data_IF_257176186414
#
_entry.id   IF_257176186414
#
_cell.length_a   1.000
_cell.length_b   1.000
_cell.length_c   1.000
_cell.angle_alpha   90.00
_cell.angle_beta   90.00
_cell.angle_gamma   90.00
#
_symmetry.space_group_name_H-M   'P 1'
#
loop_
_entity.id
_entity.type
_entity.pdbx_description
1 polymer ?
#
# COMPACT_ATOMS: atom_id res chain seq x y z
N UNK A 1 5.09 -8.70 10.64
CA UNK A 1 5.54 -7.63 9.75
C UNK A 1 6.90 -8.18 8.83
N UNK A 2 7.17 -9.52 9.30
CA UNK A 2 8.07 -10.18 8.28
C UNK A 2 7.72 -10.60 7.31
N UNK A 3 6.19 -10.80 6.63
CA UNK A 3 6.05 -11.09 5.40
C UNK A 3 5.40 -9.65 4.95
N UNK A 4 5.17 -8.77 5.42
CA UNK A 4 5.24 -7.53 4.48
C UNK A 4 6.37 -7.48 3.98
N UNK A 5 7.63 -7.43 5.05
CA UNK A 5 9.08 -6.97 4.21
C UNK A 5 9.60 -7.92 2.84
N UNK A 6 9.11 -9.45 3.14
CA UNK A 6 9.20 -10.35 1.99
C UNK A 6 8.70 -9.74 0.71
N UNK A 7 7.10 -9.34 0.92
CA UNK A 7 6.49 -8.80 -0.38
C UNK A 7 7.25 -7.69 -1.19
N UNK A 8 7.57 -6.81 0.03
CA UNK A 8 8.37 -5.68 -0.73
C UNK A 8 9.55 -5.73 -1.44
N UNK A 9 10.04 -6.76 -0.84
CA UNK A 9 11.45 -6.96 -0.88
C UNK A 9 11.60 -7.75 -2.50
N UNK A 10 10.90 -8.77 -2.77
CA UNK A 10 10.05 -9.35 -4.19
C UNK A 10 9.78 -8.13 -5.46
N UNK A 11 8.79 -7.63 -4.98
CA UNK A 11 8.31 -6.26 -5.79
C UNK A 11 9.68 -5.82 -6.05
N UNK A 12 10.79 -5.24 -4.95
CA UNK A 12 11.55 -3.98 -5.33
C UNK A 12 12.76 -5.18 -6.03
N UNK A 13 12.60 -6.42 -6.25
CA UNK A 13 14.00 -7.25 -7.14
C UNK A 13 13.37 -7.76 -8.71
N UNK A 14 11.95 -7.10 -8.87
CA UNK A 14 10.89 -7.39 -10.26
C UNK A 14 12.01 -6.15 -11.02
N UNK A 15 11.97 -7.36 -12.57
CA UNK A 15 12.81 -6.34 -13.55
C UNK A 15 11.93 -5.07 -13.83
N UNK A 16 10.40 -5.65 -13.81
CA UNK A 16 9.41 -4.37 -14.02
C UNK A 16 8.52 -3.84 -12.91
N UNK A 17 9.28 -2.60 -12.80
CA UNK A 17 8.60 -1.67 -11.57
C UNK A 17 7.14 -1.85 -11.54
N UNK A 18 6.73 -1.55 -12.77
CA UNK A 18 5.03 -1.88 -12.19
C UNK A 18 4.58 -2.82 -11.59
N UNK A 19 4.81 -4.02 -12.33
CA UNK A 19 4.51 -5.13 -11.59
C UNK A 19 4.79 -5.72 -10.76
N UNK A 20 6.32 -5.17 -10.10
CA UNK A 20 6.58 -5.36 -8.82
C UNK A 20 5.86 -4.17 -7.90
N UNK A 21 5.21 -3.35 -8.07
CA UNK A 21 4.37 -2.40 -7.27
C UNK A 21 3.14 -3.00 -7.28
N UNK A 22 2.65 -3.18 -8.00
CA UNK A 22 0.78 -3.95 -8.15
C UNK A 22 0.94 -5.11 -7.31
N UNK A 23 2.18 -6.41 -7.55
CA UNK A 23 2.13 -7.40 -6.95
C UNK A 23 2.09 -7.19 -5.57
N UNK A 24 2.85 -6.10 -4.63
CA UNK A 24 2.98 -5.58 -3.22
C UNK A 24 1.68 -5.13 -3.16
N UNK A 25 0.57 -4.12 -3.94
CA UNK A 25 -0.47 -3.77 -3.45
C UNK A 25 -1.35 -4.45 -3.16
N UNK A 26 -1.62 -5.95 -4.06
CA UNK A 26 -2.02 -7.16 -4.26
C UNK A 26 -2.06 -8.56 -3.20
N UNK A 27 -0.52 -8.52 -2.63
CA UNK A 27 -0.45 -9.31 -1.63
C UNK A 27 -0.31 -9.38 -0.28
N UNK A 28 -0.34 -7.65 0.16
CA UNK A 28 -0.05 -7.09 1.22
C UNK A 28 -2.12 -7.08 1.07
N UNK A 29 -2.78 -6.55 0.76
CA UNK A 29 -4.04 -6.49 0.80
C UNK A 29 -4.61 -8.19 0.92
N UNK A 30 -4.22 -8.97 0.06
CA UNK A 30 -4.83 -10.70 0.61
C UNK A 30 -4.30 -10.90 1.90
N UNK A 31 -2.64 -11.13 2.15
CA UNK A 31 -2.70 -11.02 3.35
C UNK A 31 -3.06 -10.57 4.62
N UNK A 32 -3.57 -9.17 4.58
CA UNK A 32 -4.53 -8.79 5.49
C UNK A 32 -5.89 -9.22 5.67
N UNK A 33 -6.38 -9.70 4.07
CA UNK A 33 -7.93 -10.47 4.52
C UNK A 33 -7.81 -11.84 5.00
N UNK A 34 -6.68 -12.04 5.02
CA UNK A 34 -6.58 -13.52 5.47
C UNK A 34 -6.11 -13.86 7.01
N UNK A 35 -5.37 -12.54 7.33
CA UNK A 35 -5.36 -12.72 8.76
C UNK A 35 -5.61 -11.71 9.44
N UNK A 36 -6.51 -11.59 10.00
CA UNK A 36 -7.22 -10.25 10.71
C UNK A 36 -6.54 -9.98 12.16
N UNK A 37 -5.62 -11.29 12.92
CA UNK A 37 -5.00 -10.66 13.76
C UNK A 37 -4.18 -10.20 13.75
N UNK A 38 -3.16 -10.25 12.30
CA UNK A 38 -2.22 -9.56 11.68
C UNK A 38 -2.44 -7.76 11.48
N UNK A 39 -3.63 -7.78 10.79
CA UNK A 39 -4.29 -6.51 10.60
C UNK A 39 -4.07 -5.87 11.77
N UNK A 40 -5.02 -6.32 13.03
CA UNK A 40 -5.22 -5.88 14.23
C UNK A 40 -3.87 -5.78 15.13
N UNK A 41 -2.95 -6.46 14.84
CA UNK A 41 -1.95 -6.41 15.61
C UNK A 41 -0.97 -5.02 14.87
N UNK A 42 -1.03 -4.81 13.71
CA UNK A 42 -0.53 -3.99 12.44
C UNK A 42 -1.37 -2.63 12.94
N UNK A 43 -2.38 -2.17 12.55
CA UNK A 43 -2.94 -1.09 13.24
C UNK A 43 -2.68 -0.78 15.19
N UNK A 44 -2.83 -1.48 15.52
CA UNK A 44 -2.90 -1.30 17.09
C UNK A 44 -1.29 -0.97 17.03
N UNK A 45 -0.17 -1.39 16.62
CA UNK A 45 1.27 -0.13 16.55
C UNK A 45 1.64 0.79 15.56
N UNK A 46 0.42 1.06 14.96
CA UNK A 46 0.34 2.49 14.80
C UNK A 46 1.06 3.49 15.76
N UNK A 47 0.22 3.59 16.70
CA UNK A 47 0.64 4.72 17.67
C UNK A 47 1.67 3.68 18.91
N UNK A 48 3.14 4.08 18.25
CA UNK A 48 4.43 3.93 19.19
C UNK A 48 4.99 2.68 19.82
N UNK A 49 5.28 1.87 19.30
CA UNK A 49 5.93 0.48 19.32
C UNK A 49 7.32 0.92 18.75
N UNK A 50 8.42 1.30 19.74
CA UNK A 50 9.35 2.16 18.96
C UNK A 50 10.40 0.93 17.90
N UNK A 51 10.10 -0.69 18.19
CA UNK A 51 10.77 -1.60 17.24
C UNK A 51 10.21 -1.84 15.70
N UNK A 52 9.13 -1.70 16.38
CA UNK A 52 7.68 -1.98 15.17
C UNK A 52 7.71 -0.93 14.03
N UNK A 53 8.33 0.38 15.02
CA UNK A 53 7.92 1.85 14.28
C UNK A 53 9.28 1.81 13.24
N UNK A 54 10.38 1.68 13.22
CA UNK A 54 11.94 1.21 13.04
C UNK A 54 11.37 -0.13 11.94
N UNK A 55 10.72 -0.52 11.55
CA UNK A 55 10.81 -1.80 10.88
C UNK A 55 9.69 -1.47 9.67
N UNK A 56 8.33 -0.57 10.63
CA UNK A 56 7.50 0.37 9.42
C UNK A 56 8.24 0.93 8.49
N UNK A 57 8.47 2.19 8.83
CA UNK A 57 9.56 2.66 8.83
C UNK A 57 10.35 2.33 7.17
N UNK A 58 11.26 1.23 7.76
CA UNK A 58 12.00 0.76 6.49
C UNK A 58 11.40 0.22 5.35
N UNK A 59 9.94 -0.85 5.68
CA UNK A 59 9.10 -1.27 4.98
C UNK A 59 7.88 0.13 3.99
N UNK A 60 8.21 0.68 4.57
CA UNK A 60 7.55 2.47 3.64
C UNK A 60 8.24 3.15 2.97
N UNK A 61 9.66 3.21 3.74
CA UNK A 61 10.79 3.27 2.69
C UNK A 61 11.65 2.98 1.06
N UNK A 62 11.38 1.34 1.90
CA UNK A 62 10.99 0.67 0.55
C UNK A 62 9.95 0.40 -0.50
N UNK A 63 9.05 0.72 0.09
CA UNK A 63 7.59 0.63 -0.90
C UNK A 63 7.93 2.29 -1.52
N UNK A 64 8.30 3.61 -0.99
CA UNK A 64 8.36 4.84 -1.80
C UNK A 64 9.26 4.49 -3.04
N UNK A 65 10.54 3.82 -2.51
CA UNK A 65 11.93 3.23 -3.84
C UNK A 65 10.86 2.89 -4.78
N UNK A 66 9.72 1.90 -4.69
CA UNK A 66 9.57 1.00 -5.41
C UNK A 66 8.34 1.91 -6.52
N UNK A 67 7.82 3.02 -5.39
CA UNK A 67 6.77 3.48 -6.26
C UNK A 67 7.49 4.85 -6.89
N UNK A 68 8.44 5.49 -6.77
CA UNK A 68 9.77 5.87 -7.78
C UNK A 68 9.66 5.58 -8.98
N UNK A 69 10.16 3.66 -8.63
CA UNK A 69 10.72 3.22 -10.02
C UNK A 69 9.54 3.17 -10.53
N UNK A 70 8.12 2.78 -9.97
CA UNK A 70 7.07 2.62 -10.86
C UNK A 70 6.57 3.87 -12.40
N UNK A 71 6.80 4.96 -10.88
CA UNK A 71 6.54 6.44 -11.64
C UNK A 71 7.10 6.46 -12.86
N UNK A 72 8.52 6.56 -12.83
CA UNK A 72 9.63 6.63 -13.49
C UNK A 72 9.30 5.49 -14.76
N UNK A 73 8.69 4.82 -14.76
CA UNK A 73 8.16 4.19 -16.07
C UNK A 73 7.49 4.91 -16.81
N UNK A 74 7.22 5.50 -16.30
CA UNK A 74 5.60 5.91 -16.96
C UNK A 74 3.57 5.28 -16.60
N UNK A 75 4.35 4.42 -15.72
CA UNK A 75 2.72 3.64 -15.71
C UNK A 75 1.83 3.85 -14.14
N UNK A 76 2.65 4.19 -13.59
CA UNK A 76 2.01 4.70 -12.06
C UNK A 76 2.18 6.35 -12.46
N UNK A 77 0.36 6.87 -11.88
CA UNK A 77 -0.04 8.21 -11.99
C UNK A 77 1.27 8.70 -11.19
N UNK A 78 1.52 10.49 -11.81
CA UNK A 78 2.79 10.81 -10.84
C UNK A 78 1.79 11.79 -9.52
N UNK A 79 0.37 11.40 -9.56
CA UNK A 79 0.49 12.34 -8.37
C UNK A 79 -0.19 11.01 -7.25
N UNK A 80 0.22 9.93 -7.15
CA UNK A 80 0.41 8.68 -6.37
C UNK A 80 1.13 9.44 -5.24
N UNK A 81 0.57 9.65 -4.11
CA UNK A 81 1.84 9.67 -2.62
C UNK A 81 1.37 8.24 -1.92
N UNK A 82 2.21 7.90 -0.98
CA UNK A 82 2.72 6.58 -0.03
C UNK A 82 1.37 6.87 0.84
N UNK A 83 0.29 8.38 1.32
CA UNK A 83 -0.53 7.71 2.10
C UNK A 83 -1.91 6.63 1.27
N UNK A 84 -1.72 7.01 -0.12
CA UNK A 84 -2.35 6.78 -0.97
C UNK A 84 -2.94 5.05 -0.58
N UNK A 85 -1.81 4.52 -0.82
CA UNK A 85 -1.38 2.96 -0.24
C UNK A 85 -2.26 2.25 1.03
N UNK A 86 -2.03 3.62 2.35
CA UNK A 86 -2.44 3.35 3.29
C UNK A 86 -4.08 3.39 3.33
N UNK A 87 -4.74 4.59 2.51
CA UNK A 87 -5.99 4.66 2.20
C UNK A 87 -6.56 3.07 1.18
N UNK A 88 -5.51 2.69 0.74
CA UNK A 88 -6.12 1.67 -0.02
C UNK A 88 -6.14 0.06 1.20
N UNK A 89 -5.00 0.08 1.94
CA UNK A 89 -5.18 -1.07 2.73
C UNK A 89 -6.08 -0.42 4.03
N UNK A 90 -6.41 0.12 4.43
CA UNK A 90 -7.38 0.66 5.12
C UNK A 90 -8.78 0.32 4.84
N UNK A 91 -9.05 0.88 3.39
CA UNK A 91 -10.45 0.70 2.67
C UNK A 91 -10.65 -0.93 2.49
N UNK A 92 -9.41 -1.73 2.01
CA UNK A 92 -9.19 -3.08 2.09
C UNK A 92 -9.68 -4.02 3.43
N UNK A 93 -9.13 -3.50 4.61
CA UNK A 93 -9.23 -3.94 5.84
C UNK A 93 -10.82 -3.86 6.26
N UNK A 94 -11.97 -2.88 5.45
CA UNK A 94 -13.35 -2.70 5.64
C UNK A 94 -14.14 -3.47 4.85
N UNK A 95 -13.81 -4.30 3.99
CA UNK A 95 -14.29 -5.57 3.56
C UNK A 95 -14.98 -6.46 4.46
N UNK A 96 -16.29 -6.44 4.15
CA UNK A 96 -16.70 -7.46 4.82
C UNK A 96 -17.34 -8.34 4.19
N UNK A 97 -17.41 -9.86 4.51
CA UNK A 97 -17.83 -11.18 3.74
C UNK A 97 -18.49 -11.71 4.43
N UNK A 98 -19.37 -13.00 4.21
CA UNK A 98 -19.98 -13.84 5.20
C UNK A 98 -18.99 -15.11 5.26
N UNK A 99 -17.64 -15.45 5.04
CA UNK A 99 -16.98 -16.20 4.49
C UNK A 99 -15.50 -15.54 4.36
N UNK A 100 -14.37 -16.43 5.30
CA UNK A 100 -13.14 -15.89 5.03
C UNK A 100 -12.67 -16.34 3.39
N UNK A 101 -13.51 -17.00 3.01
CA UNK A 101 -12.80 -17.38 1.45
C UNK A 101 -13.41 -16.23 0.72
N UNK A 102 -14.49 -15.49 0.78
CA UNK A 102 -15.60 -14.47 0.36
C UNK A 102 -14.73 -13.44 0.76
N UNK A 103 -14.42 -12.60 1.81
CA UNK A 103 -13.65 -11.85 2.28
C UNK A 103 -11.89 -11.73 1.01
N UNK A 104 -11.02 -12.88 1.05
CA UNK A 104 -9.82 -13.15 0.25
C UNK A 104 -10.54 -12.34 -1.11
N UNK A 105 -11.84 -13.50 -1.99
CA UNK A 105 -12.20 -13.23 -3.13
C UNK A 105 -12.22 -11.40 -3.29
N UNK A 106 -13.18 -11.10 -2.15
CA UNK A 106 -13.28 -9.34 -2.33
C UNK A 106 -11.92 -8.49 -2.22
N UNK A 107 -11.08 -9.23 -1.36
CA UNK A 107 -9.42 -8.44 -1.68
C UNK A 107 -8.96 -8.61 -2.91
N UNK A 108 -8.77 -9.58 -3.31
CA UNK A 108 -8.33 -9.84 -5.17
C UNK A 108 -8.71 -8.74 -5.88
N UNK A 109 -10.10 -8.93 -6.07
CA UNK A 109 -11.00 -7.78 -6.56
C UNK A 109 -11.04 -6.62 -6.47
N UNK A 110 -10.65 -5.73 -4.96
CA UNK A 110 -10.35 -4.79 -4.94
C UNK A 110 -8.97 -4.43 -4.96
N UNK A 111 -8.18 -4.67 -4.57
CA UNK A 111 -6.57 -4.42 -4.96
C UNK A 111 -6.89 -4.36 -6.28
N UNK A 112 -7.17 -5.51 -7.79
CA UNK A 112 -7.08 -5.71 -8.97
C UNK A 112 -7.63 -3.90 -9.12
N UNK A 113 -8.97 -3.68 -8.59
CA UNK A 113 -9.51 -2.19 -9.42
C UNK A 113 -8.42 -0.55 -8.60
N UNK A 114 -7.94 -0.99 -7.20
CA UNK A 114 -7.29 -0.46 -6.98
C UNK A 114 -5.66 0.13 -7.47
N UNK A 115 -5.37 -0.87 -8.25
CA UNK A 115 -4.40 -1.29 -9.40
C UNK A 115 -4.46 -0.01 -10.54
N UNK A 116 -5.79 -0.63 -11.22
CA UNK A 116 -6.35 0.48 -12.17
C UNK A 116 -6.06 1.70 -11.97
N UNK A 117 -7.24 1.80 -10.86
CA UNK A 117 -7.42 3.18 -10.28
C UNK A 117 -5.77 3.93 -10.59
N UNK A 118 -4.77 3.16 -9.68
CA UNK A 118 -3.37 3.94 -10.00
C UNK A 118 -2.30 4.11 -11.21
N UNK A 119 -3.10 3.29 -12.24
CA UNK A 119 -2.40 3.34 -13.49
C UNK A 119 -2.17 4.62 -13.64
N UNK A 120 -1.47 5.52 -14.77
CA UNK A 120 -1.14 6.45 -15.44
C UNK A 120 -2.07 6.15 -17.02
N UNK A 121 -3.29 7.10 -17.20
CA UNK A 121 -3.94 7.25 -18.04
C UNK A 121 -3.94 8.37 -18.60
N UNK A 122 -3.72 9.03 -20.04
CA UNK A 122 -3.77 9.91 -20.93
C UNK A 122 -5.32 10.63 -20.47
N UNK A 123 -5.04 12.13 -20.15
CA UNK A 123 -5.76 13.08 -20.04
C UNK A 123 -7.13 12.38 -18.29
N UNK A 124 -6.52 11.64 -17.68
CA UNK A 124 -7.21 11.14 -16.44
C UNK A 124 -7.02 12.54 -15.53
N UNK A 125 -8.17 12.81 -14.65
CA UNK A 125 -8.18 14.21 -13.84
C UNK A 125 -7.48 13.94 -12.53
N UNK A 126 -6.65 14.88 -12.11
CA UNK A 126 -6.27 14.98 -10.91
C UNK A 126 -6.90 14.40 -9.60
N UNK A 127 -6.21 14.08 -9.03
CA UNK A 127 -7.11 13.50 -7.59
C UNK A 127 -6.93 14.58 -7.00
N UNK A 128 -7.69 14.67 -5.70
CA UNK A 128 -8.09 15.73 -4.66
C UNK A 128 -6.56 15.63 -3.70
N UNK A 129 -6.44 16.97 -2.79
CA UNK A 129 -5.40 16.86 -2.22
C UNK A 129 -5.71 15.49 -1.77
N UNK A 130 -3.84 14.71 -1.07
CA UNK A 130 -3.90 13.80 -0.41
C UNK A 130 -4.00 14.22 0.98
N UNK A 131 -4.91 12.54 1.43
CA UNK A 131 -4.96 13.04 3.14
C UNK A 131 -4.01 12.08 3.77
N UNK A 132 -3.26 13.25 5.15
CA UNK A 132 -2.14 12.69 5.32
C UNK A 132 -2.16 11.36 6.36
N UNK A 133 -2.08 10.59 6.45
CA UNK A 133 -2.63 9.17 7.03
C UNK A 133 -0.90 8.72 7.44
N UNK A 134 -0.18 8.94 7.00
CA UNK A 134 1.06 8.21 7.03
C UNK A 134 1.80 8.41 8.35
N UNK A 135 1.73 7.74 9.53
CA UNK A 135 2.27 8.23 10.92
C UNK A 135 4.11 8.71 10.74
N UNK A 136 3.59 9.78 11.62
CA UNK A 136 5.25 10.33 11.82
C UNK A 136 6.40 10.86 10.89
N UNK A 137 5.58 11.43 9.78
CA UNK A 137 5.94 12.92 8.97
C UNK A 137 5.83 14.43 9.77
N UNK A 138 6.86 15.10 10.34
CA UNK A 138 6.39 16.46 10.82
C UNK A 138 6.23 16.88 9.62
N UNK A 139 5.07 17.96 9.62
CA UNK A 139 4.23 18.59 8.61
C UNK A 139 5.52 19.54 8.34
N UNK A 140 6.34 19.76 7.05
CA UNK A 140 7.23 20.27 6.02
C UNK A 140 6.30 21.47 6.29
N UNK A 141 7.11 22.46 6.89
CA UNK A 141 6.14 24.08 6.51
C UNK A 141 6.16 24.24 5.56
N UNK A 142 4.79 24.26 5.03
CA UNK A 142 4.47 25.16 3.76
C UNK A 142 5.02 25.87 3.64
N UNK A 143 6.01 26.67 2.96
CA UNK A 143 6.75 27.99 2.12
C UNK A 143 5.48 28.31 1.53
#
# INVERSE_FOLDING_TARGET
MRACEVIVADGLDDPDPWRGFCQVIERICELHARDRGFTAAFMATFPGAIDFATSRTHTLDAVAELARRAKATGKLRPDFVLDDLILVLMANNGLQAATPAGRVAASRRFAALAVQALRATPGAEPLPPPARLAPGRPLSPTS
#
